data_IF_455844571588
#
_entry.id   IF_455844571588
#
_cell.length_a   1.000
_cell.length_b   1.000
_cell.length_c   1.000
_cell.angle_alpha   90.00
_cell.angle_beta   90.00
_cell.angle_gamma   90.00
#
_symmetry.space_group_name_H-M   'P 1'
#
loop_
_entity.id
_entity.type
_entity.pdbx_description
1 polymer ?
#
# COMPACT_ATOMS: atom_id res chain seq x y z
N UNK A 1 -76.17 -41.47 17.35
CA UNK A 1 -76.01 -41.98 16.03
C UNK A 1 -75.18 -40.26 15.61
N UNK A 2 -74.51 -40.00 15.87
CA UNK A 2 -72.77 -40.34 15.79
C UNK A 2 -72.12 -40.81 13.86
N UNK A 3 -71.24 -39.82 13.93
CA UNK A 3 -70.78 -39.93 12.49
C UNK A 3 -71.15 -39.53 11.42
N UNK A 4 -71.06 -38.36 10.51
CA UNK A 4 -70.40 -38.61 9.33
C UNK A 4 -70.30 -37.00 8.57
N UNK A 5 -69.52 -36.15 9.39
CA UNK A 5 -69.17 -35.04 8.71
C UNK A 5 -67.33 -34.18 9.26
N UNK A 6 -67.08 -34.97 9.04
CA UNK A 6 -65.85 -34.74 9.15
C UNK A 6 -64.11 -34.94 8.34
N UNK A 7 -64.31 -35.29 7.22
CA UNK A 7 -63.54 -35.73 6.19
C UNK A 7 -62.95 -35.58 4.84
N UNK A 8 -63.91 -34.60 4.50
CA UNK A 8 -63.06 -33.19 3.11
C UNK A 8 -62.81 -32.06 3.53
N UNK A 9 -62.79 -31.20 5.04
CA UNK A 9 -62.12 -30.00 4.60
C UNK A 9 -60.41 -29.72 5.41
N UNK A 10 -60.19 -31.53 5.91
CA UNK A 10 -58.64 -31.73 6.49
C UNK A 10 -57.48 -31.86 5.08
N UNK A 11 -58.45 -32.49 3.81
CA UNK A 11 -57.77 -32.13 2.37
C UNK A 11 -57.50 -31.08 1.81
N UNK A 12 -58.21 -30.09 1.71
CA UNK A 12 -58.02 -28.99 1.32
C UNK A 12 -56.99 -28.27 2.09
N UNK A 13 -56.78 -28.27 3.22
CA UNK A 13 -56.79 -27.13 4.05
C UNK A 13 -54.79 -27.24 3.92
N UNK A 14 -54.77 -28.88 3.97
CA UNK A 14 -53.35 -29.52 3.50
C UNK A 14 -52.36 -29.12 2.29
N UNK A 15 -53.36 -29.32 1.32
CA UNK A 15 -52.93 -29.11 -0.08
C UNK A 15 -52.61 -27.31 -0.27
N UNK A 16 -53.84 -26.80 0.36
CA UNK A 16 -53.64 -24.99 0.40
C UNK A 16 -52.16 -25.15 0.59
N UNK A 17 -51.63 -25.44 2.44
CA UNK A 17 -50.44 -25.27 3.11
C UNK A 17 -49.51 -25.97 2.44
N UNK A 18 -49.29 -27.17 1.58
CA UNK A 18 -47.87 -27.51 0.76
C UNK A 18 -47.74 -26.49 -0.44
N UNK A 19 -49.16 -25.96 -0.89
CA UNK A 19 -48.67 -25.23 -2.50
C UNK A 19 -48.09 -24.04 -2.14
N UNK A 20 -48.28 -23.24 -0.40
CA UNK A 20 -47.81 -22.35 0.20
C UNK A 20 -46.39 -22.41 0.29
N UNK A 21 -46.32 -23.70 0.82
CA UNK A 21 -44.80 -23.68 1.03
C UNK A 21 -44.04 -24.00 -0.09
N UNK A 22 -44.50 -24.46 -1.09
CA UNK A 22 -43.58 -24.87 -2.04
C UNK A 22 -43.63 -23.61 -3.31
N UNK A 23 -44.71 -22.38 -3.24
CA UNK A 23 -44.45 -21.25 -3.95
C UNK A 23 -43.95 -20.06 -2.74
N UNK A 24 -43.24 -20.12 -1.69
CA UNK A 24 -42.54 -19.66 -1.03
C UNK A 24 -41.41 -19.81 -0.77
N UNK A 25 -40.82 -21.64 -1.15
CA UNK A 25 -39.35 -22.02 -1.54
C UNK A 25 -38.96 -21.76 -2.98
N UNK A 26 -40.01 -21.60 -3.61
CA UNK A 26 -39.70 -21.16 -5.37
C UNK A 26 -39.28 -20.10 -5.27
N UNK A 27 -40.07 -18.84 -4.85
CA UNK A 27 -40.11 -17.42 -4.48
C UNK A 27 -38.40 -17.15 -3.60
N UNK A 28 -37.81 -18.02 -2.55
CA UNK A 28 -36.99 -17.80 -1.76
C UNK A 28 -36.03 -18.54 -2.40
N UNK A 29 -36.49 -19.39 -3.44
CA UNK A 29 -34.50 -20.25 -4.11
C UNK A 29 -34.34 -19.44 -5.55
N UNK A 30 -35.21 -18.25 -5.67
CA UNK A 30 -34.69 -17.48 -7.20
C UNK A 30 -34.47 -15.83 -6.65
N UNK A 31 -34.19 -15.56 -5.49
CA UNK A 31 -33.36 -14.30 -5.46
C UNK A 31 -31.84 -14.20 -6.13
N UNK A 32 -32.70 -14.13 -7.84
CA UNK A 32 -31.06 -13.04 -8.38
C UNK A 32 -30.67 -12.53 -7.75
N UNK A 33 -29.60 -12.10 -6.37
CA UNK A 33 -28.70 -10.73 -6.24
C UNK A 33 -28.34 -9.95 -7.75
N UNK A 34 -29.79 -8.89 -7.39
CA UNK A 34 -29.04 -8.12 -8.56
C UNK A 34 -28.25 -7.40 -8.01
N UNK A 35 -26.81 -7.47 -8.74
CA UNK A 35 -25.20 -6.57 -8.87
C UNK A 35 -25.84 -5.65 -9.47
N UNK A 36 -25.04 -4.31 -8.97
CA UNK A 36 -25.22 -2.90 -9.53
C UNK A 36 -24.19 -2.87 -11.29
N UNK A 37 -25.09 -2.95 -12.12
CA UNK A 37 -24.48 -3.01 -13.64
C UNK A 37 -23.32 -1.54 -13.53
N UNK A 38 -22.34 -2.40 -14.60
CA UNK A 38 -20.87 -1.26 -14.36
C UNK A 38 -21.05 -0.29 -15.16
N UNK A 39 -21.24 0.85 -15.21
CA UNK A 39 -20.93 2.09 -16.36
C UNK A 39 -19.63 1.94 -17.20
N UNK A 40 -19.53 1.52 -17.74
CA UNK A 40 -18.52 1.34 -18.82
C UNK A 40 -18.42 1.63 -20.03
N UNK A 41 -18.19 3.01 -20.68
CA UNK A 41 -18.60 3.72 -21.74
C UNK A 41 -17.36 3.77 -22.81
N UNK A 42 -17.28 3.50 -24.15
CA UNK A 42 -16.20 3.59 -24.81
C UNK A 42 -16.02 4.94 -25.56
N UNK A 43 -15.23 5.80 -25.88
CA UNK A 43 -15.39 6.97 -26.55
C UNK A 43 -15.15 6.73 -27.94
N UNK A 44 -14.87 7.94 -28.86
CA UNK A 44 -14.35 7.57 -30.35
C UNK A 44 -12.90 8.35 -30.67
N UNK A 45 -12.32 8.20 -29.11
CA UNK A 45 -11.13 8.92 -29.42
C UNK A 45 -9.93 8.11 -30.01
N UNK A 46 -9.93 6.84 -30.03
CA UNK A 46 -9.36 5.87 -30.57
C UNK A 46 -9.57 5.61 -32.10
N UNK A 47 -10.81 6.35 -32.77
CA UNK A 47 -11.44 6.18 -34.18
C UNK A 47 -12.07 4.81 -34.60
N UNK A 48 -11.50 4.08 -35.86
CA UNK A 48 -11.78 2.93 -35.87
C UNK A 48 -11.10 1.75 -34.74
N UNK A 49 -10.31 1.90 -34.06
CA UNK A 49 -9.83 0.91 -33.18
C UNK A 49 -10.57 1.66 -31.59
N UNK A 50 -11.79 1.92 -31.66
CA UNK A 50 -12.18 2.24 -30.55
C UNK A 50 -12.54 0.79 -29.29
N UNK A 51 -12.44 1.20 -28.04
CA UNK A 51 -12.72 -0.40 -27.14
C UNK A 51 -14.47 -0.62 -27.60
N UNK A 52 -14.00 -1.95 -26.79
CA UNK A 52 -15.40 -1.77 -27.28
C UNK A 52 -15.68 -3.42 -26.01
N UNK A 53 -17.19 -2.93 -25.36
CA UNK A 53 -17.18 -3.69 -23.76
C UNK A 53 -18.38 -5.22 -24.69
N UNK A 54 -17.96 -6.33 -24.35
CA UNK A 54 -18.99 -7.12 -24.63
C UNK A 54 -19.37 -7.85 -23.50
N UNK A 55 -20.40 -8.13 -22.72
CA UNK A 55 -20.88 -8.74 -21.31
C UNK A 55 -21.20 -10.21 -22.09
N UNK A 56 -20.36 -10.76 -21.18
CA UNK A 56 -20.35 -12.19 -20.88
C UNK A 56 -21.20 -12.55 -19.83
N UNK A 57 -22.14 -13.81 -20.27
CA UNK A 57 -22.49 -14.50 -18.85
C UNK A 57 -21.90 -15.82 -18.86
N UNK A 58 -21.19 -16.24 -18.17
CA UNK A 58 -20.52 -17.19 -18.07
C UNK A 58 -20.89 -18.37 -16.41
N UNK A 59 -21.19 -19.22 -16.68
CA UNK A 59 -21.68 -20.09 -15.04
C UNK A 59 -22.14 -19.28 -14.28
N UNK A 60 -22.75 -18.28 -14.29
CA UNK A 60 -23.96 -17.10 -13.77
C UNK A 60 -22.88 -15.73 -13.13
N UNK A 61 -21.66 -15.76 -13.49
CA UNK A 61 -20.49 -14.74 -13.22
C UNK A 61 -20.94 -14.04 -14.71
N UNK A 62 -20.98 -12.63 -14.01
CA UNK A 62 -21.53 -11.24 -15.27
C UNK A 62 -19.89 -10.98 -15.59
N UNK A 63 -19.29 -11.08 -16.94
CA UNK A 63 -18.28 -10.47 -16.55
C UNK A 63 -18.35 -9.75 -17.73
N UNK A 64 -17.64 -8.46 -17.48
CA UNK A 64 -17.69 -7.25 -18.35
C UNK A 64 -16.49 -7.08 -19.89
N UNK A 65 -16.50 -8.10 -20.80
CA UNK A 65 -15.12 -8.10 -21.36
C UNK A 65 -14.92 -6.48 -22.28
N UNK A 66 -13.54 -6.16 -22.16
CA UNK A 66 -13.24 -5.46 -22.62
C UNK A 66 -12.20 -6.08 -23.93
N UNK A 67 -12.51 -5.41 -25.15
CA UNK A 67 -12.13 -5.66 -26.19
C UNK A 67 -11.59 -4.64 -26.90
N UNK A 68 -11.35 -5.47 -28.14
CA UNK A 68 -10.64 -3.71 -29.57
C UNK A 68 -9.68 -3.26 -28.88
N UNK A 69 -9.72 -1.51 -29.17
CA UNK A 69 -8.42 -0.96 -28.67
C UNK A 69 -7.22 -0.67 -29.85
N UNK A 70 -6.20 0.10 -29.84
CA UNK A 70 -5.18 0.32 -30.94
C UNK A 70 -3.97 -0.44 -30.43
N UNK A 71 -3.35 -1.01 -31.66
CA UNK A 71 -2.21 -1.67 -30.95
C UNK A 71 -0.91 -0.91 -31.92
N UNK A 72 -0.07 -0.93 -31.12
CA UNK A 72 1.14 0.30 -31.23
C UNK A 72 2.41 -0.24 -30.49
N UNK A 73 3.11 -1.37 -31.47
CA UNK A 73 4.60 -2.10 -30.87
C UNK A 73 3.74 -3.23 -29.93
N UNK A 74 4.28 -3.32 -28.59
CA UNK A 74 3.81 -4.12 -27.67
C UNK A 74 2.97 -3.54 -26.62
N UNK A 75 2.56 -2.09 -27.17
CA UNK A 75 1.19 -1.29 -26.35
C UNK A 75 0.03 -1.50 -27.10
N UNK A 76 -1.02 -1.69 -26.00
CA UNK A 76 -3.01 -2.14 -26.32
C UNK A 76 -3.16 -0.81 -25.48
N UNK A 77 -3.80 0.67 -26.38
CA UNK A 77 -4.22 1.52 -26.05
C UNK A 77 -6.00 1.35 -26.34
N UNK A 78 -6.58 1.87 -24.85
CA UNK A 78 -7.76 1.73 -24.52
C UNK A 78 -8.54 3.33 -23.96
N UNK A 79 -9.49 3.63 -24.60
CA UNK A 79 -10.33 4.97 -24.03
C UNK A 79 -11.84 4.89 -23.70
N UNK A 80 -12.00 5.70 -22.65
CA UNK A 80 -13.54 5.52 -22.38
C UNK A 80 -13.74 6.75 -21.67
N UNK A 81 -15.16 7.67 -22.43
CA UNK A 81 -15.91 8.13 -21.41
C UNK A 81 -16.27 8.22 -20.17
N UNK A 82 -16.47 6.85 -19.89
CA UNK A 82 -16.82 6.45 -18.37
C UNK A 82 -16.12 4.85 -18.01
N UNK A 83 -15.83 5.12 -16.89
CA UNK A 83 -15.27 3.73 -16.73
C UNK A 83 -15.14 3.10 -14.99
N UNK A 84 -16.22 2.58 -14.43
CA UNK A 84 -17.05 2.27 -13.45
C UNK A 84 -17.15 0.87 -13.33
N UNK A 85 -16.65 0.06 -12.49
CA UNK A 85 -16.58 -1.67 -12.16
C UNK A 85 -17.66 -1.93 -10.84
N UNK A 86 -18.80 -1.98 -11.22
CA UNK A 86 -19.87 -2.46 -10.81
C UNK A 86 -19.81 -3.19 -9.23
N UNK A 87 -20.56 -3.79 -8.58
CA UNK A 87 -20.07 -4.15 -7.13
C UNK A 87 -20.20 -5.51 -7.39
N UNK A 88 -19.39 -6.64 -6.93
CA UNK A 88 -19.62 -8.06 -7.59
C UNK A 88 -19.36 -8.33 -9.03
N UNK A 89 -19.60 -7.49 -10.02
CA UNK A 89 -18.59 -7.31 -11.23
C UNK A 89 -17.55 -8.17 -11.52
N UNK A 90 -16.80 -8.32 -12.58
CA UNK A 90 -15.75 -8.40 -13.10
C UNK A 90 -15.55 -8.24 -14.49
N UNK A 91 -14.73 -6.79 -14.58
CA UNK A 91 -13.91 -6.62 -15.83
C UNK A 91 -12.84 -6.86 -16.06
N UNK A 92 -12.96 -6.85 -17.54
CA UNK A 92 -11.31 -8.05 -17.79
C UNK A 92 -11.15 -7.32 -19.33
N UNK A 93 -9.74 -6.83 -19.41
CA UNK A 93 -9.22 -6.47 -20.42
C UNK A 93 -9.03 -8.00 -21.33
N UNK A 94 -9.18 -8.26 -22.11
CA UNK A 94 -9.19 -9.54 -22.95
C UNK A 94 -7.69 -9.76 -24.07
N UNK A 95 -6.56 -10.30 -23.33
CA UNK A 95 -5.40 -10.13 -23.89
C UNK A 95 -5.32 -11.65 -25.25
N UNK A 96 -4.96 -11.08 -26.10
CA UNK A 96 -5.29 -12.40 -27.10
C UNK A 96 -3.28 -12.22 -28.14
N UNK A 97 -2.81 -11.37 -27.16
CA UNK A 97 -1.03 -11.17 -28.62
C UNK A 97 -0.17 -11.49 -27.17
N UNK A 98 0.79 -12.26 -27.57
CA UNK A 98 1.65 -12.83 -27.02
C UNK A 98 3.18 -12.06 -26.72
N UNK A 99 2.86 -10.60 -27.38
CA UNK A 99 3.57 -9.67 -27.71
C UNK A 99 3.34 -8.26 -26.54
N UNK A 100 2.26 -8.17 -25.82
CA UNK A 100 2.18 -7.55 -25.10
C UNK A 100 2.57 -7.24 -23.87
N UNK A 101 2.70 -5.90 -23.93
CA UNK A 101 3.76 -5.61 -22.96
C UNK A 101 2.96 -4.32 -21.81
N UNK A 102 1.94 -3.61 -22.24
CA UNK A 102 1.23 -3.07 -21.58
C UNK A 102 -0.12 -2.65 -22.30
N UNK A 103 -0.60 -2.66 -21.11
CA UNK A 103 -2.79 -2.23 -21.69
C UNK A 103 -2.40 -0.45 -21.10
N UNK A 104 -2.61 0.29 -22.05
CA UNK A 104 -2.76 1.74 -21.45
C UNK A 104 -4.28 2.32 -21.47
N UNK A 105 -5.02 2.61 -20.10
CA UNK A 105 -6.47 2.86 -20.32
C UNK A 105 -6.42 4.68 -19.65
N UNK A 106 -7.45 5.18 -20.49
CA UNK A 106 -7.65 6.71 -19.91
C UNK A 106 -9.31 6.87 -19.92
N UNK A 107 -9.34 7.80 -18.94
CA UNK A 107 -10.96 7.94 -19.19
C UNK A 107 -10.78 9.77 -19.58
N UNK A 108 -11.65 9.51 -20.19
CA UNK A 108 -11.74 11.22 -21.60
C UNK A 108 -12.92 11.96 -20.40
N UNK A 109 -14.25 10.97 -20.18
CA UNK A 109 -14.95 11.75 -19.18
C UNK A 109 -14.61 13.18 -18.22
N UNK A 110 -15.49 13.08 -17.58
CA UNK A 110 -15.49 14.20 -16.66
C UNK A 110 -15.46 13.75 -14.82
N UNK A 111 -16.11 12.34 -14.85
CA UNK A 111 -16.45 11.36 -13.95
C UNK A 111 -15.12 10.77 -13.23
N UNK A 112 -15.22 10.55 -11.95
CA UNK A 112 -14.13 9.56 -11.31
C UNK A 112 -14.54 8.26 -11.70
N UNK A 113 -13.75 7.19 -11.50
CA UNK A 113 -13.64 5.93 -11.67
C UNK A 113 -13.77 5.34 -10.70
N UNK A 114 -15.28 4.79 -10.47
CA UNK A 114 -15.69 3.62 -9.40
C UNK A 114 -15.31 2.58 -9.56
N UNK A 115 -14.35 1.95 -8.71
CA UNK A 115 -13.87 0.43 -8.95
C UNK A 115 -14.32 -0.45 -7.78
N UNK A 116 -15.96 -0.76 -8.09
CA UNK A 116 -16.12 -1.52 -6.72
C UNK A 116 -16.20 -3.19 -6.66
N UNK A 117 -15.65 -3.97 -8.14
CA UNK A 117 -15.64 -5.13 -7.93
C UNK A 117 -14.22 -5.54 -8.94
N UNK A 118 -14.39 -6.20 -9.53
CA UNK A 118 -13.01 -6.87 -9.82
C UNK A 118 -12.38 -6.24 -11.22
N UNK A 119 -10.96 -6.36 -11.49
CA UNK A 119 -10.70 -5.47 -12.58
C UNK A 119 -9.46 -6.20 -12.95
N UNK A 120 -9.05 -6.35 -14.45
CA UNK A 120 -8.07 -7.66 -14.41
C UNK A 120 -7.72 -7.69 -15.67
N UNK A 121 -6.84 -8.34 -15.86
CA UNK A 121 -6.76 -8.72 -17.25
C UNK A 121 -6.80 -10.76 -17.75
N UNK A 122 -7.46 -10.60 -18.42
CA UNK A 122 -7.69 -12.48 -19.14
C UNK A 122 -7.18 -12.52 -20.75
N UNK A 123 -6.02 -13.66 -19.91
CA UNK A 123 -5.32 -13.92 -21.58
C UNK A 123 -6.06 -15.76 -21.87
N UNK A 124 -6.19 -15.33 -23.35
CA UNK A 124 -7.01 -16.43 -24.09
C UNK A 124 -6.01 -17.32 -23.99
N UNK A 125 -7.10 -18.89 -24.30
CA UNK A 125 -5.99 -20.03 -24.51
C UNK A 125 -5.12 -19.89 -25.58
N UNK A 126 -3.40 -20.10 -24.90
CA UNK A 126 -1.88 -19.94 -25.78
C UNK A 126 -1.64 -18.58 -25.85
N UNK A 127 -1.74 -18.13 -25.02
CA UNK A 127 -1.45 -16.85 -24.33
C UNK A 127 -0.67 -16.76 -22.79
N UNK A 128 0.25 -16.69 -22.95
CA UNK A 128 1.26 -16.72 -22.22
C UNK A 128 2.00 -14.98 -21.23
N UNK A 129 2.07 -13.73 -21.96
CA UNK A 129 2.72 -12.40 -21.39
C UNK A 129 1.66 -12.10 -20.79
N UNK A 130 1.70 -11.55 -19.63
CA UNK A 130 1.57 -10.73 -18.46
C UNK A 130 1.83 -9.49 -18.35
N UNK A 131 1.31 -8.83 -19.12
CA UNK A 131 0.84 -7.21 -19.47
C UNK A 131 0.77 -6.42 -18.75
N UNK A 132 1.27 -5.15 -18.40
CA UNK A 132 1.12 -4.55 -17.13
C UNK A 132 -0.13 -3.66 -17.45
N UNK A 133 -0.89 -3.05 -17.00
CA UNK A 133 -2.27 -2.36 -16.94
C UNK A 133 -1.83 -0.97 -16.42
N UNK A 134 -2.48 -0.04 -16.97
CA UNK A 134 -2.41 1.43 -16.52
C UNK A 134 -3.84 2.06 -16.86
N UNK A 135 -4.10 2.62 -15.14
CA UNK A 135 -5.44 3.36 -15.48
C UNK A 135 -5.49 5.02 -15.35
N UNK A 136 -5.91 5.49 -16.30
CA UNK A 136 -5.67 6.96 -15.90
C UNK A 136 -6.81 7.88 -15.96
N UNK A 137 -7.55 8.26 -14.88
CA UNK A 137 -8.60 8.99 -14.82
C UNK A 137 -8.05 11.13 -14.03
N UNK A 138 -8.12 11.83 -14.71
CA UNK A 138 -7.87 12.94 -14.04
C UNK A 138 -8.71 13.76 -12.84
N UNK A 139 -10.13 12.90 -13.21
CA UNK A 139 -11.11 12.84 -11.90
C UNK A 139 -11.05 12.56 -10.93
N UNK A 140 -10.16 11.65 -11.02
CA UNK A 140 -10.52 10.68 -9.24
C UNK A 140 -10.25 9.22 -9.95
N UNK A 141 -10.04 8.42 -8.89
CA UNK A 141 -10.21 6.85 -8.88
C UNK A 141 -10.34 6.28 -7.25
N UNK A 142 -11.80 5.53 -7.54
CA UNK A 142 -12.47 5.20 -6.11
C UNK A 142 -12.25 2.99 -6.07
N UNK A 143 -11.41 2.98 -5.80
CA UNK A 143 -11.59 1.39 -5.36
C UNK A 143 -12.40 1.20 -4.02
N UNK A 144 -13.50 0.60 -4.15
CA UNK A 144 -14.66 0.69 -2.86
C UNK A 144 -13.96 -0.95 -2.17
N UNK A 145 -14.31 -1.09 -0.85
CA UNK A 145 -14.28 -2.69 0.12
C UNK A 145 -13.99 -3.71 -0.46
N UNK A 146 -14.64 -4.10 -1.53
CA UNK A 146 -15.06 -5.31 -2.67
C UNK A 146 -14.27 -5.51 -3.45
N UNK A 147 -13.15 -4.08 -3.74
CA UNK A 147 -12.62 -3.78 -4.90
C UNK A 147 -11.14 -4.80 -5.15
N UNK A 148 -11.16 -5.45 -6.43
CA UNK A 148 -9.98 -6.41 -6.57
C UNK A 148 -9.39 -6.60 -7.37
N UNK A 149 -8.04 -6.46 -7.72
CA UNK A 149 -6.94 -6.50 -8.82
C UNK A 149 -6.98 -8.08 -9.25
N UNK A 150 -7.00 -8.36 -10.45
CA UNK A 150 -6.66 -9.39 -10.78
C UNK A 150 -5.67 -9.44 -12.08
N UNK A 151 -4.64 -9.12 -11.68
CA UNK A 151 -3.11 -8.02 -12.62
C UNK A 151 -2.36 -8.95 -12.67
N UNK A 152 -1.57 -10.08 -13.58
CA UNK A 152 -0.39 -10.56 -13.46
C UNK A 152 0.73 -9.61 -13.55
N UNK A 153 0.62 -8.75 -14.39
CA UNK A 153 1.60 -7.63 -14.41
C UNK A 153 1.74 -6.78 -13.41
N UNK A 154 2.67 -5.54 -13.75
CA UNK A 154 2.38 -4.32 -12.82
C UNK A 154 1.23 -3.51 -13.16
N UNK A 155 0.81 -2.87 -12.32
CA UNK A 155 -0.35 -2.10 -12.41
C UNK A 155 -0.32 -0.32 -12.06
N UNK A 156 -0.41 0.42 -12.69
CA UNK A 156 -0.27 1.80 -12.72
C UNK A 156 -1.87 2.51 -12.28
N UNK A 157 -2.46 3.28 -11.35
CA UNK A 157 -3.37 4.21 -11.28
C UNK A 157 -2.96 5.36 -10.49
N UNK A 158 -3.23 6.34 -11.78
CA UNK A 158 -3.27 7.68 -11.72
C UNK A 158 -4.31 8.71 -12.16
N UNK A 159 -3.87 9.94 -11.48
CA UNK A 159 -4.88 10.98 -11.81
C UNK A 159 -4.10 11.98 -12.57
N UNK A 160 -2.75 11.93 -13.14
CA UNK A 160 -2.12 12.27 -13.87
C UNK A 160 -3.18 12.68 -15.56
N UNK A 161 -2.58 13.59 -16.21
CA UNK A 161 -3.47 14.27 -17.45
C UNK A 161 -3.03 12.74 -18.62
N UNK A 162 -1.96 12.50 -18.41
CA UNK A 162 -1.32 11.63 -19.43
C UNK A 162 -0.31 10.93 -18.73
N UNK A 163 0.51 9.88 -19.38
CA UNK A 163 2.00 9.08 -19.38
C UNK A 163 2.65 9.81 -21.04
N UNK A 164 4.00 9.90 -20.31
CA UNK A 164 4.70 10.07 -21.80
C UNK A 164 5.90 9.24 -22.07
N UNK A 165 5.72 9.05 -22.94
CA UNK A 165 6.49 8.07 -24.05
C UNK A 165 7.87 8.55 -24.66
N UNK A 166 9.06 8.64 -23.85
CA UNK A 166 10.46 9.58 -24.31
C UNK A 166 10.21 10.76 -24.56
N UNK A 167 11.03 11.44 -25.15
CA UNK A 167 10.82 12.82 -25.43
C UNK A 167 9.92 13.30 -26.19
N UNK A 168 9.21 12.35 -27.21
CA UNK A 168 8.64 12.92 -28.24
C UNK A 168 7.02 12.64 -28.18
N UNK A 169 6.44 11.18 -27.36
CA UNK A 169 5.02 11.26 -27.10
C UNK A 169 3.74 10.92 -25.78
N UNK A 170 3.07 11.07 -25.91
CA UNK A 170 1.71 11.68 -25.16
C UNK A 170 0.46 10.66 -25.10
N UNK A 171 -0.04 9.50 -24.24
CA UNK A 171 -1.42 9.22 -24.12
C UNK A 171 -1.93 10.42 -23.11
N UNK A 172 -2.70 11.33 -23.47
CA UNK A 172 -3.34 11.86 -22.58
C UNK A 172 -4.84 11.48 -22.34
N UNK A 173 -5.19 11.95 -21.19
CA UNK A 173 -6.35 11.84 -20.69
C UNK A 173 -7.60 12.99 -20.70
N UNK A 174 -6.70 14.20 -20.46
CA UNK A 174 -7.34 15.27 -20.80
C UNK A 174 -7.66 16.15 -21.76
N UNK A 175 -6.48 16.16 -22.90
CA UNK A 175 -6.47 16.62 -24.05
C UNK A 175 -6.27 15.34 -25.23
N UNK A 176 -6.76 14.36 -25.64
CA UNK A 176 -6.76 13.03 -25.65
C UNK A 176 -6.55 13.05 -27.36
N UNK A 177 -7.11 14.79 -28.50
CA UNK A 177 -6.62 14.53 -29.36
C UNK A 177 -5.13 14.98 -29.64
N UNK A 178 -4.49 15.42 -28.52
CA UNK A 178 -3.39 15.31 -28.79
C UNK A 178 -1.94 14.11 -28.79
N UNK A 179 -3.09 12.93 -28.19
CA UNK A 179 -2.22 11.96 -28.18
C UNK A 179 -1.63 11.59 -29.51
N UNK A 180 -0.11 11.25 -29.05
CA UNK A 180 0.49 9.98 -29.88
C UNK A 180 0.82 8.71 -29.22
N UNK A 181 0.18 7.92 -30.22
CA UNK A 181 0.31 6.57 -29.73
C UNK A 181 1.64 5.56 -30.23
N UNK A 182 2.33 5.32 -29.66
CA UNK A 182 3.64 4.69 -29.65
C UNK A 182 4.26 3.56 -28.99
N UNK A 183 4.53 2.41 -30.29
CA UNK A 183 5.37 1.53 -29.98
C UNK A 183 6.48 1.51 -28.68
N UNK A 184 6.94 2.60 -28.08
CA UNK A 184 7.79 2.60 -27.11
C UNK A 184 7.31 2.15 -25.53
N UNK A 185 8.13 2.03 -24.52
CA UNK A 185 7.24 1.46 -23.12
C UNK A 185 7.08 2.80 -23.27
N UNK A 186 6.13 3.02 -21.28
CA UNK A 186 6.09 4.40 -21.11
C UNK A 186 7.24 4.50 -20.07
N UNK A 187 7.54 6.30 -19.86
CA UNK A 187 8.91 6.72 -18.75
C UNK A 187 8.58 7.15 -18.35
N UNK A 188 7.63 8.47 -18.46
CA UNK A 188 7.10 8.91 -16.85
C UNK A 188 5.50 9.31 -17.28
N UNK A 189 4.99 9.48 -15.74
CA UNK A 189 3.58 10.19 -15.37
C UNK A 189 3.83 11.94 -15.91
N UNK A 190 2.60 12.15 -16.62
CA UNK A 190 2.53 13.55 -17.07
C UNK A 190 1.40 14.35 -16.45
N UNK A 191 1.94 15.56 -15.52
CA UNK A 191 0.71 16.40 -15.13
C UNK A 191 1.08 17.35 -15.45
N UNK A 192 -0.26 17.93 -16.39
CA UNK A 192 -0.19 19.32 -17.03
C UNK A 192 -1.34 19.58 -16.05
N UNK A 193 -0.92 21.31 -15.71
CA UNK A 193 -2.04 21.95 -14.84
C UNK A 193 -2.84 22.52 -15.83
N UNK A 194 -3.41 21.39 -16.74
CA UNK A 194 -5.37 21.88 -16.89
C UNK A 194 -6.75 21.69 -16.44
N UNK A 195 -6.47 20.59 -15.89
CA UNK A 195 -6.99 20.90 -14.35
C UNK A 195 -6.72 21.62 -12.76
N UNK A 196 -7.59 22.48 -12.44
CA UNK A 196 -7.17 23.38 -11.53
C UNK A 196 -6.47 22.18 -10.30
N UNK A 197 -7.44 21.21 -9.74
CA UNK A 197 -6.77 20.30 -8.89
C UNK A 197 -7.04 18.74 -9.41
N UNK A 198 -5.96 18.14 -9.11
CA UNK A 198 -6.01 17.12 -9.76
C UNK A 198 -7.15 16.00 -8.87
N UNK A 199 -7.73 14.90 -9.21
CA UNK A 199 -8.48 14.02 -8.78
C UNK A 199 -7.60 13.16 -7.67
N UNK A 200 -8.36 12.95 -6.44
CA UNK A 200 -7.73 11.88 -5.69
C UNK A 200 -8.03 10.56 -6.23
N UNK A 201 -7.05 9.17 -5.66
CA UNK A 201 -7.12 8.39 -5.69
C UNK A 201 -7.78 7.22 -3.76
N UNK A 202 -8.70 6.71 -3.92
CA UNK A 202 -9.23 6.54 -2.69
C UNK A 202 -9.35 4.81 -2.94
N UNK A 203 -8.56 3.89 -1.60
CA UNK A 203 -8.32 3.08 -1.73
C UNK A 203 -8.90 2.39 -0.06
N UNK A 204 -10.22 1.84 -0.81
CA UNK A 204 -10.80 0.88 0.60
C UNK A 204 -10.74 -0.48 0.57
N UNK A 205 -10.66 -1.05 -0.81
CA UNK A 205 -10.52 -2.48 -0.96
C UNK A 205 -9.09 -3.09 -0.54
N UNK A 206 -8.95 -4.80 -0.84
CA UNK A 206 -7.55 -5.19 -0.65
C UNK A 206 -7.24 -5.63 -2.07
N UNK A 207 -6.33 -4.58 -2.45
CA UNK A 207 -5.42 -5.09 -4.09
C UNK A 207 -4.17 -5.02 -4.38
N UNK A 208 -4.02 -6.43 -4.61
CA UNK A 208 -2.93 -6.91 -4.78
C UNK A 208 -2.53 -7.27 -5.96
N UNK A 209 -1.65 -7.11 -6.90
CA UNK A 209 -0.85 -7.20 -8.42
C UNK A 209 0.19 -7.96 -8.45
N UNK A 210 1.15 -8.53 -9.60
CA UNK A 210 1.80 -9.76 -9.31
C UNK A 210 3.15 -9.27 -9.85
N UNK A 211 3.43 -7.90 -9.91
CA UNK A 211 4.47 -7.14 -9.99
C UNK A 211 4.62 -5.88 -9.44
N UNK A 212 4.94 -4.73 -10.18
CA UNK A 212 5.19 -3.74 -9.46
C UNK A 212 3.30 -3.06 -8.95
N UNK A 213 3.15 -1.79 -8.34
CA UNK A 213 2.08 -1.10 -7.94
C UNK A 213 2.22 0.15 -7.72
N UNK A 214 1.66 1.41 -8.85
CA UNK A 214 2.27 2.49 -8.77
C UNK A 214 0.74 3.06 -8.34
N UNK A 215 0.87 4.07 -7.70
CA UNK A 215 -0.75 4.69 -7.61
C UNK A 215 -0.10 6.33 -7.39
N UNK A 216 -0.21 7.10 -8.15
CA UNK A 216 -0.45 8.74 -8.93
C UNK A 216 -1.40 9.40 -7.95
N UNK A 217 -1.51 10.20 -7.38
CA UNK A 217 -2.55 11.37 -7.21
C UNK A 217 -2.43 12.64 -6.86
N UNK A 218 -3.04 13.59 -6.61
CA UNK A 218 -3.12 14.94 -5.86
C UNK A 218 -2.68 14.33 -4.42
N UNK A 219 -4.26 13.44 -3.85
CA UNK A 219 -3.92 12.97 -2.70
C UNK A 219 -3.97 11.15 -2.38
N UNK A 220 -3.65 10.84 -2.00
CA UNK A 220 -4.34 9.08 -1.77
C UNK A 220 -4.03 9.02 -0.46
N UNK A 221 -5.90 8.77 -0.45
CA UNK A 221 -6.15 8.18 0.57
C UNK A 221 -6.53 6.63 1.20
N UNK A 222 -5.40 5.90 1.76
CA UNK A 222 -5.57 4.29 1.61
C UNK A 222 -6.03 3.81 2.80
N UNK A 223 -7.13 2.88 2.26
CA UNK A 223 -8.38 2.07 3.67
C UNK A 223 -8.25 0.82 2.88
N UNK A 224 -7.37 -0.25 3.87
CA UNK A 224 -7.48 -1.34 3.58
C UNK A 224 -5.95 -1.93 2.94
N UNK A 225 -5.39 -2.66 1.63
CA UNK A 225 -4.75 -3.08 1.60
C UNK A 225 -4.02 -2.90 0.19
N UNK A 226 -2.54 -2.27 -0.01
CA UNK A 226 -2.00 -2.25 -1.55
C UNK A 226 -1.10 -3.13 -1.22
N UNK A 227 -0.59 -4.76 -2.15
CA UNK A 227 0.04 -5.59 -1.86
C UNK A 227 0.81 -5.85 -3.39
N UNK A 228 2.32 -5.26 -3.45
CA UNK A 228 2.39 -5.48 -4.63
C UNK A 228 3.62 -6.71 -4.80
N UNK A 229 3.76 -7.30 -6.12
CA UNK A 229 4.95 -8.42 -6.00
C UNK A 229 5.82 -8.21 -6.18
N UNK A 230 6.34 -7.13 -6.72
CA UNK A 230 7.87 -6.65 -6.81
C UNK A 230 7.68 -5.43 -6.12
N UNK A 231 7.79 -3.75 -6.97
CA UNK A 231 7.94 -2.41 -5.78
C UNK A 231 6.81 -1.83 -5.83
N UNK A 232 6.39 -1.09 -4.63
CA UNK A 232 5.36 -0.69 -4.61
C UNK A 232 5.64 1.10 -4.41
N UNK A 233 5.09 1.78 -5.30
CA UNK A 233 5.46 3.57 -5.52
C UNK A 233 4.39 4.44 -5.42
N UNK A 234 4.23 4.69 -3.95
CA UNK A 234 3.18 5.95 -3.64
C UNK A 234 3.57 7.32 -3.90
N UNK A 235 2.87 7.93 -5.12
CA UNK A 235 2.81 9.66 -5.41
C UNK A 235 1.82 10.39 -4.84
N UNK A 236 2.13 11.23 -3.90
CA UNK A 236 1.07 12.39 -4.17
C UNK A 236 1.75 13.62 -4.28
N UNK A 237 0.82 14.77 -4.80
CA UNK A 237 1.09 16.14 -5.10
C UNK A 237 1.61 17.04 -3.74
N UNK A 238 0.25 16.12 -2.84
CA UNK A 238 -0.42 16.58 -1.77
C UNK A 238 -0.22 15.78 -0.61
N UNK A 239 -0.79 14.75 -0.28
CA UNK A 239 -0.84 13.59 0.85
C UNK A 239 -0.69 12.29 0.32
N UNK A 240 0.04 11.33 1.09
CA UNK A 240 -0.32 10.26 1.49
C UNK A 240 -1.05 10.01 2.58
N UNK A 241 -2.09 9.51 2.91
CA UNK A 241 -2.59 9.13 4.32
C UNK A 241 -3.37 7.58 3.86
N UNK A 242 -2.66 6.98 5.12
CA UNK A 242 -2.80 5.21 5.67
C UNK A 242 -4.07 5.53 6.54
N UNK A 243 -4.97 5.02 6.50
CA UNK A 243 -5.93 4.77 7.71
C UNK A 243 -6.59 3.07 8.25
N UNK A 244 -5.57 2.47 9.14
CA UNK A 244 -6.10 1.51 9.21
C UNK A 244 -6.09 0.34 7.78
N UNK A 245 -4.27 0.55 7.15
CA UNK A 245 -4.06 0.04 5.77
C UNK A 245 -2.99 -0.36 5.74
N UNK A 246 -2.72 -0.99 5.12
CA UNK A 246 -1.53 -1.86 5.45
C UNK A 246 -0.65 -1.80 3.35
N UNK A 247 0.32 -1.28 3.55
CA UNK A 247 1.10 -1.43 2.07
C UNK A 247 2.23 -1.90 1.70
N UNK A 248 2.64 -3.14 1.00
CA UNK A 248 3.75 -4.13 1.29
C UNK A 248 4.07 -3.74 -0.37
N UNK A 249 5.26 -4.43 -0.58
CA UNK A 249 6.39 -3.76 -1.71
C UNK A 249 7.58 -4.92 -1.08
N UNK A 250 8.28 -5.00 -2.22
CA UNK A 250 9.43 -5.56 -2.61
C UNK A 250 10.51 -4.36 -1.69
N UNK A 251 10.42 -3.24 -2.98
CA UNK A 251 11.01 -2.16 -2.54
C UNK A 251 9.61 -0.88 -2.24
N UNK A 252 9.73 -0.01 -1.50
CA UNK A 252 8.79 0.81 -0.98
C UNK A 252 9.24 2.53 -1.60
N UNK A 253 8.70 3.18 -2.55
CA UNK A 253 9.27 4.48 -2.46
C UNK A 253 7.80 5.47 -2.08
N UNK A 254 8.04 6.11 -1.15
CA UNK A 254 7.11 7.36 -1.14
C UNK A 254 7.55 8.94 -1.33
N UNK A 255 6.83 9.21 -2.27
CA UNK A 255 6.70 10.90 -2.13
C UNK A 255 5.60 11.70 -2.32
N UNK A 256 5.73 13.02 -1.30
CA UNK A 256 4.38 13.40 -1.06
C UNK A 256 5.00 14.73 -0.50
N UNK A 257 3.77 15.88 -0.20
CA UNK A 257 3.92 17.01 0.15
C UNK A 257 4.23 16.32 1.70
N UNK A 258 3.31 15.49 2.35
CA UNK A 258 3.18 15.05 3.45
C UNK A 258 2.83 13.46 3.49
N UNK A 259 3.01 12.79 4.63
CA UNK A 259 2.78 11.05 4.99
C UNK A 259 2.05 10.94 6.37
N UNK A 260 1.24 10.49 6.54
CA UNK A 260 0.40 10.28 7.71
C UNK A 260 -0.04 8.99 7.61
N UNK A 261 0.40 8.19 8.81
CA UNK A 261 -0.49 7.21 9.00
C UNK A 261 -0.75 7.11 10.64
N UNK A 262 -2.14 6.20 10.37
CA UNK A 262 -3.17 6.26 11.55
C UNK A 262 -3.87 5.31 11.76
N UNK A 263 -4.47 5.19 13.18
CA UNK A 263 -5.21 3.72 12.74
C UNK A 263 -4.52 2.35 12.53
N UNK A 264 -3.50 1.96 13.45
CA UNK A 264 -2.76 0.74 13.82
C UNK A 264 -2.61 0.60 11.81
N UNK A 265 -1.97 1.52 10.89
CA UNK A 265 -1.57 1.58 9.71
C UNK A 265 -0.23 0.77 9.61
N UNK A 266 0.40 0.37 8.44
CA UNK A 266 1.39 -0.24 8.09
C UNK A 266 1.56 -0.13 7.45
N UNK A 267 2.84 -0.14 6.90
CA UNK A 267 4.09 0.05 5.78
C UNK A 267 5.00 -1.10 5.73
N UNK A 268 5.29 -1.69 5.23
CA UNK A 268 6.19 -3.08 5.24
C UNK A 268 6.92 -3.58 4.27
N UNK A 269 8.17 -3.55 3.96
CA UNK A 269 8.96 -4.43 3.28
C UNK A 269 9.25 -5.88 3.00
N UNK A 270 8.96 -6.58 2.44
CA UNK A 270 8.61 -7.71 2.01
C UNK A 270 10.33 -8.07 1.74
N UNK A 271 10.50 -8.66 3.19
CA UNK A 271 11.94 -9.21 3.18
C UNK A 271 12.50 -10.24 1.76
N UNK A 272 13.57 -9.79 1.07
CA UNK A 272 14.05 -10.62 0.11
C UNK A 272 15.28 -11.97 0.56
N UNK A 273 15.21 -13.09 -0.04
CA UNK A 273 16.13 -14.02 0.43
C UNK A 273 17.03 -13.78 -0.59
N UNK A 274 17.83 -12.56 -0.86
CA UNK A 274 18.82 -12.12 -1.87
C UNK A 274 19.79 -11.19 -1.18
N UNK A 275 20.37 -11.07 -1.94
CA UNK A 275 22.25 -10.14 -1.16
C UNK A 275 21.81 -9.01 -0.89
N UNK A 276 20.86 -8.18 -2.27
CA UNK A 276 20.97 -6.94 -1.80
C UNK A 276 18.94 -6.70 -1.37
N UNK A 277 19.61 -6.52 0.05
CA UNK A 277 17.71 -5.89 0.70
C UNK A 277 17.29 -5.09 0.13
N UNK A 278 16.14 -4.88 -0.15
CA UNK A 278 15.01 -4.30 -0.98
C UNK A 278 14.84 -3.37 0.29
N UNK A 279 14.45 -1.92 0.08
CA UNK A 279 14.70 -0.73 1.21
C UNK A 279 12.76 -0.71 0.92
N UNK A 280 13.06 0.77 1.83
CA UNK A 280 11.84 1.63 1.65
C UNK A 280 12.83 3.49 1.62
N UNK A 281 12.10 4.38 1.00
CA UNK A 281 12.43 5.50 0.47
C UNK A 281 11.11 6.23 0.80
N UNK A 282 10.95 7.14 2.16
CA UNK A 282 10.44 8.38 2.12
C UNK A 282 11.00 9.57 1.89
N UNK A 283 10.36 10.23 1.25
CA UNK A 283 10.82 11.73 0.22
C UNK A 283 9.83 12.69 0.19
N UNK A 284 9.51 13.39 1.33
CA UNK A 284 8.06 13.85 1.74
C UNK A 284 8.74 15.77 2.04
N UNK A 285 7.99 17.11 1.86
CA UNK A 285 8.47 18.43 1.77
C UNK A 285 8.09 18.73 3.26
N UNK A 286 6.77 18.10 3.78
CA UNK A 286 6.61 18.59 5.09
C UNK A 286 6.56 17.66 6.12
N UNK A 287 6.20 17.14 5.82
CA UNK A 287 5.81 15.99 7.44
C UNK A 287 5.48 14.27 7.03
N UNK A 288 6.20 13.36 8.19
CA UNK A 288 6.19 12.43 8.48
C UNK A 288 5.53 12.14 9.75
N UNK A 289 4.03 11.69 9.76
CA UNK A 289 3.57 11.28 11.17
C UNK A 289 2.88 9.99 11.25
N UNK A 290 3.25 9.52 12.18
CA UNK A 290 2.55 8.45 12.52
C UNK A 290 2.08 8.39 13.70
N UNK A 291 0.98 8.01 13.84
CA UNK A 291 0.27 7.97 14.80
C UNK A 291 -0.98 6.44 15.17
N UNK A 292 -1.29 6.52 16.14
CA UNK A 292 -2.21 5.78 16.83
C UNK A 292 -1.70 4.42 16.74
N UNK A 293 -0.53 3.41 16.99
CA UNK A 293 0.15 2.82 16.42
C UNK A 293 0.19 2.00 15.70
N UNK A 294 1.05 3.17 14.61
CA UNK A 294 1.26 2.83 12.94
C UNK A 294 3.09 2.31 12.84
N UNK A 295 3.09 1.86 11.58
CA UNK A 295 4.25 1.55 11.52
C UNK A 295 5.00 0.77 10.51
N UNK A 296 5.93 1.19 10.03
CA UNK A 296 6.79 1.58 9.16
C UNK A 296 7.66 0.33 9.30
N UNK A 297 8.11 -0.58 8.58
CA UNK A 297 9.00 -2.04 9.09
C UNK A 297 9.50 -2.35 7.53
N UNK A 298 10.87 -3.24 8.24
CA UNK A 298 11.37 -3.87 7.13
C UNK A 298 11.97 -4.94 8.07
N UNK A 299 11.44 -6.32 7.61
CA UNK A 299 11.84 -7.66 8.84
C UNK A 299 11.86 -8.43 8.09
N UNK A 300 12.73 -9.32 8.31
CA UNK A 300 13.27 -10.61 8.25
C UNK A 300 12.61 -11.36 9.39
N UNK A 301 11.44 -12.54 8.80
CA UNK A 301 10.86 -13.42 9.67
C UNK A 301 11.88 -14.59 10.45
N UNK A 302 10.83 -14.86 11.13
CA UNK A 302 11.61 -16.22 11.74
C UNK A 302 11.90 -17.23 10.48
N UNK A 303 12.81 -18.34 11.18
CA UNK A 303 13.41 -18.71 9.87
C UNK A 303 13.32 -18.95 8.80
N UNK A 304 13.76 -17.55 8.43
CA UNK A 304 14.36 -17.39 7.09
C UNK A 304 16.17 -16.48 7.19
N UNK A 305 16.51 -16.66 6.49
CA UNK A 305 17.74 -15.55 5.91
C UNK A 305 17.64 -14.93 4.85
N UNK A 306 18.08 -14.06 5.56
CA UNK A 306 18.42 -12.44 4.18
C UNK A 306 18.68 -11.09 5.96
N UNK A 307 18.89 -9.89 4.84
CA UNK A 307 18.78 -9.07 5.56
C UNK A 307 17.63 -8.12 4.62
N UNK A 308 17.33 -7.33 5.75
CA UNK A 308 16.30 -6.19 5.94
C UNK A 308 16.48 -5.06 5.14
N UNK A 309 16.45 -4.71 4.19
CA UNK A 309 16.50 -3.24 3.38
C UNK A 309 16.66 -2.05 4.50
N UNK A 310 16.88 -0.93 4.34
CA UNK A 310 17.32 0.38 4.87
C UNK A 310 16.14 1.24 4.94
N UNK A 311 15.93 2.22 5.94
CA UNK A 311 14.82 2.61 5.84
C UNK A 311 15.02 4.31 6.06
N UNK A 312 14.79 5.13 4.63
CA UNK A 312 15.76 6.27 4.78
C UNK A 312 14.24 7.34 4.68
N UNK A 313 14.21 8.30 5.36
CA UNK A 313 13.33 9.21 5.44
C UNK A 313 14.13 11.15 5.65
N UNK A 314 13.59 11.33 4.68
CA UNK A 314 13.82 12.85 3.90
C UNK A 314 12.46 13.97 4.16
N UNK A 315 12.51 14.33 5.40
CA UNK A 315 10.78 15.52 5.38
C UNK A 315 11.58 17.10 6.23
N UNK A 316 10.82 17.94 6.38
CA UNK A 316 10.88 18.63 7.29
C UNK A 316 10.85 18.79 8.82
N UNK A 317 9.89 17.45 8.67
CA UNK A 317 9.56 16.77 10.57
C UNK A 317 9.09 15.95 10.26
N UNK A 318 9.47 15.06 11.32
CA UNK A 318 8.95 13.11 11.54
C UNK A 318 8.39 13.49 13.07
N UNK A 319 6.87 12.94 13.12
CA UNK A 319 6.64 12.89 14.63
C UNK A 319 5.72 11.73 14.81
N UNK A 320 6.74 10.88 15.74
CA UNK A 320 5.71 9.51 16.26
C UNK A 320 5.45 9.61 17.66
N UNK A 321 3.83 9.22 17.44
CA UNK A 321 3.07 9.12 18.43
C UNK A 321 2.04 8.33 18.96
N UNK A 322 1.30 7.71 20.00
CA UNK A 322 0.90 6.59 20.10
C UNK A 322 1.19 5.14 20.15
N UNK A 323 2.34 4.45 20.38
CA UNK A 323 3.16 3.73 20.52
C UNK A 323 3.64 3.22 19.07
N UNK A 324 3.37 4.08 18.13
CA UNK A 324 3.96 4.14 16.58
C UNK A 324 5.47 4.14 16.72
N UNK A 325 5.86 3.67 15.47
CA UNK A 325 7.35 2.64 15.24
C UNK A 325 8.15 2.59 13.78
N UNK A 326 9.33 2.85 13.56
CA UNK A 326 10.06 2.82 12.57
C UNK A 326 11.03 1.55 12.85
N UNK A 327 10.99 0.85 12.25
CA UNK A 327 12.25 -0.43 12.54
C UNK A 327 12.54 -0.98 11.40
N UNK A 328 14.10 -1.38 11.25
CA UNK A 328 14.48 -2.50 10.67
C UNK A 328 15.10 -3.76 12.40
N UNK A 329 13.83 -4.74 11.71
CA UNK A 329 14.05 -6.18 12.47
C UNK A 329 14.49 -7.66 11.54
N UNK A 330 15.19 -7.91 12.36
CA UNK A 330 15.69 -9.89 12.24
C UNK A 330 15.13 -10.82 13.22
N UNK A 331 14.49 -11.49 13.23
CA UNK A 331 14.01 -12.58 13.82
C UNK A 331 14.41 -13.70 13.33
N UNK A 332 14.54 -14.22 12.22
CA UNK A 332 16.00 -14.86 11.68
C UNK A 332 17.21 -14.81 11.88
N UNK A 333 17.70 -15.06 10.66
CA UNK A 333 19.11 -15.09 9.94
C UNK A 333 19.79 -14.12 9.15
N UNK A 334 20.39 -12.99 9.20
CA UNK A 334 20.95 -11.68 8.56
C UNK A 334 21.27 -10.34 9.24
N UNK A 335 21.30 -9.49 8.86
CA UNK A 335 22.04 -8.38 9.16
C UNK A 335 20.48 -7.05 9.01
N UNK A 336 20.24 -6.59 9.90
CA UNK A 336 19.33 -5.42 10.04
C UNK A 336 19.72 -4.40 9.02
N UNK A 337 18.89 -3.68 8.81
CA UNK A 337 18.97 -2.45 7.76
C UNK A 337 19.22 -1.49 8.56
N UNK A 338 19.99 -0.20 8.50
CA UNK A 338 19.73 0.79 8.38
C UNK A 338 18.91 1.80 8.55
N UNK A 339 18.75 2.56 9.51
CA UNK A 339 17.87 3.60 9.59
C UNK A 339 17.97 5.15 9.45
N UNK A 340 18.01 5.70 8.77
CA UNK A 340 18.68 7.15 7.70
C UNK A 340 17.34 8.15 8.18
N UNK A 341 17.10 9.26 9.33
CA UNK A 341 16.02 10.01 9.00
C UNK A 341 16.84 11.43 9.40
N UNK A 342 16.39 12.27 7.97
CA UNK A 342 16.96 13.91 8.00
C UNK A 342 15.32 14.29 7.97
N UNK A 343 15.48 15.17 8.94
CA UNK A 343 14.31 16.12 9.43
C UNK A 343 14.78 17.62 9.44
N UNK A 344 14.57 18.03 8.70
CA UNK A 344 15.32 19.98 8.21
C UNK A 344 14.70 21.06 10.03
N UNK A 345 13.80 20.75 10.59
CA UNK A 345 12.89 21.36 11.31
C UNK A 345 13.37 20.38 12.98
N UNK A 346 12.68 18.98 13.21
CA UNK A 346 12.44 18.47 13.80
C UNK A 346 12.13 16.91 14.09
N UNK A 347 12.61 16.09 14.99
CA UNK A 347 12.16 14.74 15.51
C UNK A 347 11.45 14.43 16.55
N UNK A 348 10.21 14.48 16.81
CA UNK A 348 9.15 14.05 17.82
C UNK A 348 8.89 13.23 18.29
N UNK A 349 9.23 12.36 19.16
CA UNK A 349 8.91 10.53 20.01
C UNK A 349 8.14 10.89 20.99
N UNK A 350 6.85 10.99 21.07
CA UNK A 350 6.15 10.83 22.67
C UNK A 350 5.25 9.61 22.35
N UNK A 351 6.20 8.69 23.24
CA UNK A 351 5.31 7.77 23.94
C UNK A 351 4.42 7.69 24.98
N UNK A 352 3.80 6.54 25.06
CA UNK A 352 2.88 6.16 26.59
C UNK A 352 3.40 5.81 28.02
N UNK A 353 3.87 6.99 28.72
CA UNK A 353 4.84 6.73 29.92
C UNK A 353 3.48 5.59 30.39
N UNK A 354 3.14 4.55 30.36
CA UNK A 354 2.40 3.71 31.28
C UNK A 354 3.28 2.69 31.76
N UNK A 355 4.04 2.65 33.24
CA UNK A 355 4.58 1.73 33.46
C UNK A 355 3.96 0.07 33.82
N UNK A 356 2.85 0.47 33.62
CA UNK A 356 1.76 -1.32 33.99
C UNK A 356 1.64 -1.74 32.57
N UNK A 357 1.96 -1.16 31.46
CA UNK A 357 1.74 -2.00 30.16
C UNK A 357 2.95 -2.18 29.35
N UNK A 358 3.77 -3.36 29.32
CA UNK A 358 5.03 -3.66 28.74
C UNK A 358 4.30 -4.12 27.31
N UNK A 359 4.12 -3.17 26.74
CA UNK A 359 3.29 -3.33 24.95
C UNK A 359 3.71 -2.21 24.40
N UNK A 360 4.66 -2.03 23.43
CA UNK A 360 5.54 -1.35 22.36
C UNK A 360 5.48 0.09 22.74
N UNK A 361 6.78 0.06 22.96
CA UNK A 361 7.44 1.90 23.02
C UNK A 361 7.39 2.46 21.89
N UNK A 362 6.86 3.99 21.81
CA UNK A 362 6.97 4.73 20.64
C UNK A 362 8.35 4.65 19.80
N UNK A 363 8.50 4.51 19.06
CA UNK A 363 10.41 4.59 18.93
C UNK A 363 11.04 4.32 17.29
N UNK A 364 12.19 4.21 17.46
CA UNK A 364 13.03 3.95 16.00
C UNK A 364 14.06 2.64 16.54
N UNK A 365 13.79 1.84 15.60
CA UNK A 365 14.25 0.28 16.30
C UNK A 365 15.17 -0.19 15.40
N UNK A 366 16.53 -0.74 15.29
CA UNK A 366 17.68 -1.63 14.15
C UNK A 366 17.44 -2.32 15.40
N UNK A 367 17.03 -3.42 14.95
CA UNK A 367 17.49 -4.85 16.44
C UNK A 367 17.29 -6.03 15.69
N UNK A 368 18.06 -6.87 15.89
CA UNK A 368 18.31 -8.39 15.96
C UNK A 368 17.51 -9.03 17.13
N UNK A 369 16.94 -9.23 17.46
CA UNK A 369 15.21 -9.99 18.00
C UNK A 369 16.14 -11.12 18.93
N UNK A 370 14.86 -11.56 19.57
CA UNK A 370 15.63 -13.36 20.15
C UNK A 370 15.57 -14.18 19.49
N UNK A 371 16.50 -14.71 19.37
CA UNK A 371 16.49 -16.12 18.52
C UNK A 371 17.30 -15.71 17.20
N UNK A 372 17.39 -14.76 16.46
CA UNK A 372 17.53 -14.20 15.50
C UNK A 372 18.80 -14.24 15.65
N UNK A 373 20.02 -14.45 14.20
CA UNK A 373 21.39 -14.25 14.50
C UNK A 373 21.78 -13.48 12.93
N UNK A 374 22.94 -12.73 13.38
CA UNK A 374 23.55 -12.06 12.42
C UNK A 374 23.83 -10.30 12.76
N UNK A 375 23.40 -9.38 12.46
CA UNK A 375 24.21 -7.92 13.19
C UNK A 375 22.85 -6.86 13.47
N UNK A 376 23.01 -6.22 14.62
CA UNK A 376 21.95 -4.59 14.24
C UNK A 376 22.21 -3.97 12.99
N UNK A 377 21.22 -3.33 12.50
CA UNK A 377 21.93 -2.02 11.77
C UNK A 377 21.73 -0.60 12.71
N UNK A 378 22.91 0.18 12.28
CA UNK A 378 23.27 1.28 12.75
C UNK A 378 21.72 2.45 12.20
N UNK A 379 21.40 3.29 13.65
CA UNK A 379 20.08 4.51 13.41
C UNK A 379 21.54 5.63 13.40
N UNK A 380 21.27 6.20 12.40
CA UNK A 380 21.66 7.58 12.16
C UNK A 380 20.72 8.92 11.73
N UNK A 381 20.81 10.02 13.06
CA UNK A 381 19.45 10.41 12.52
C UNK A 381 20.36 12.35 12.34
N UNK A 382 19.81 13.33 11.52
CA UNK A 382 19.92 14.40 11.34
C UNK A 382 18.76 16.01 11.39
N UNK A 383 18.66 16.48 12.25
CA UNK A 383 17.80 17.03 12.35
C UNK A 383 18.39 18.55 12.99
N UNK A 384 17.70 19.65 13.38
CA UNK A 384 17.71 21.01 13.99
C UNK A 384 17.41 20.53 15.56
N UNK A 385 16.17 19.84 15.92
CA UNK A 385 15.98 19.57 17.37
C UNK A 385 15.25 17.82 17.59
N UNK A 386 15.68 17.53 18.21
CA UNK A 386 15.15 15.99 18.58
C UNK A 386 14.49 16.04 20.01
N UNK A 387 13.37 15.39 19.86
CA UNK A 387 12.86 15.53 21.25
C UNK A 387 12.21 14.20 21.41
N UNK A 388 12.57 13.60 22.62
CA UNK A 388 12.20 12.16 23.00
C UNK A 388 11.28 12.14 24.42
N UNK A 389 9.61 12.21 24.96
CA UNK A 389 9.24 12.34 25.93
C UNK A 389 8.33 10.56 25.98
N UNK A 390 8.87 9.65 26.62
CA UNK A 390 8.53 8.33 26.88
C UNK A 390 9.22 7.64 25.60
N UNK A 391 9.33 8.22 24.31
CA UNK A 391 9.83 7.41 23.43
C UNK A 391 11.33 6.66 23.45
N UNK A 392 11.57 6.14 22.65
CA UNK A 392 12.94 5.01 22.17
C UNK A 392 13.68 5.33 21.18
N UNK A 393 15.08 5.19 21.15
CA UNK A 393 15.75 5.33 20.04
C UNK A 393 16.56 3.29 20.35
N UNK A 394 16.40 2.49 19.52
CA UNK A 394 17.51 1.73 19.62
C UNK A 394 17.99 0.73 18.77
N UNK A 395 19.26 0.60 18.74
CA UNK A 395 20.57 -0.07 17.76
C UNK A 395 20.40 -1.27 18.85
N UNK A 396 19.74 -2.18 19.42
CA UNK A 396 20.33 -3.22 20.38
C UNK A 396 19.58 -4.43 19.57
N UNK A 397 20.75 -5.44 20.35
CA UNK A 397 20.50 -6.95 20.00
C UNK A 397 20.10 -7.60 21.36
N UNK A 398 19.24 -8.57 20.96
CA UNK A 398 18.49 -9.24 21.71
C UNK A 398 18.79 -10.78 21.62
N UNK A 399 19.48 -11.25 20.21
CA UNK A 399 20.19 -12.20 19.31
C UNK A 399 21.28 -12.45 19.48
N UNK A 400 22.26 -13.12 18.81
CA UNK A 400 23.51 -13.65 18.86
C UNK A 400 24.03 -12.71 17.67
N UNK A 401 24.51 -11.60 17.95
CA UNK A 401 25.22 -10.54 17.13
C UNK A 401 25.27 -9.56 17.64
N UNK A 402 26.18 -8.68 17.06
CA UNK A 402 26.48 -7.38 17.80
C UNK A 402 25.45 -6.00 17.68
N UNK A 403 25.47 -5.29 18.35
CA UNK A 403 24.43 -3.95 18.63
C UNK A 403 25.07 -3.14 17.64
N UNK A 404 24.42 -2.15 17.01
CA UNK A 404 24.71 -1.25 16.28
C UNK A 404 24.55 0.08 16.62
N UNK A 405 24.72 1.14 16.00
CA UNK A 405 25.74 2.05 15.98
C UNK A 405 24.31 3.16 16.17
N UNK A 406 24.20 4.13 16.97
CA UNK A 406 23.22 5.54 17.33
C UNK A 406 23.86 6.94 16.88
N UNK A 407 23.93 7.69 15.77
CA UNK A 407 24.19 8.41 15.71
C UNK A 407 23.41 9.60 15.41
N UNK A 408 23.31 10.57 16.27
CA UNK A 408 22.54 11.79 16.51
C UNK A 408 23.37 13.26 16.06
N UNK A 409 22.88 14.14 15.12
CA UNK A 409 23.56 15.37 14.74
C UNK A 409 22.32 15.82 14.89
N UNK A 410 22.27 16.95 16.01
CA UNK A 410 20.93 17.60 15.98
C UNK A 410 21.34 19.32 16.09
N UNK A 411 20.94 20.27 15.30
CA UNK A 411 22.01 21.84 15.53
C UNK A 411 21.91 22.35 16.56
N UNK A 412 20.43 22.63 16.78
CA UNK A 412 19.61 23.44 18.33
C UNK A 412 20.14 22.65 19.25
N UNK A 413 19.68 21.42 19.56
CA UNK A 413 19.12 20.53 20.63
C UNK A 413 18.26 19.27 20.46
N UNK A 414 18.81 18.22 21.64
CA UNK A 414 18.62 17.22 21.90
C UNK A 414 17.86 16.96 23.51
N UNK A 415 16.46 16.77 23.75
CA UNK A 415 16.04 16.57 24.94
C UNK A 415 15.48 15.08 24.68
N UNK A 416 15.28 14.75 26.17
CA UNK A 416 15.51 13.48 26.87
C UNK A 416 14.48 13.63 27.99
N UNK A 417 13.05 13.29 28.29
CA UNK A 417 11.94 13.60 29.28
C UNK A 417 11.03 11.80 29.54
N UNK A 418 10.59 12.02 30.53
CA UNK A 418 9.96 10.83 30.93
C UNK A 418 10.33 9.52 30.57
N UNK A 419 10.92 9.00 31.01
CA UNK A 419 11.78 7.49 30.92
C UNK A 419 12.34 7.67 29.64
N UNK A 420 12.55 8.50 28.55
CA UNK A 420 13.23 8.16 27.19
C UNK A 420 14.50 7.58 27.23
N UNK A 421 14.64 6.88 26.64
CA UNK A 421 16.01 5.85 26.10
C UNK A 421 16.76 6.13 24.52
N UNK A 422 17.74 6.22 24.68
CA UNK A 422 18.87 6.09 23.64
C UNK A 422 19.65 4.94 24.04
N UNK A 423 19.47 3.42 23.42
CA UNK A 423 20.13 2.32 23.18
C UNK A 423 20.89 1.46 21.67
N UNK A 424 22.11 1.34 22.66
CA UNK A 424 22.61 0.94 21.53
C UNK A 424 23.49 -0.28 22.26
N UNK A 425 22.86 -1.76 22.77
CA UNK A 425 23.13 -2.31 23.80
C UNK A 425 22.76 -4.44 23.41
N UNK A 426 23.94 -4.94 23.61
CA UNK A 426 23.73 -5.89 23.93
C UNK A 426 22.80 -6.47 25.37
N UNK A 427 21.51 -7.00 24.81
CA UNK A 427 20.11 -7.53 26.20
C UNK A 427 19.94 -8.16 26.48
N UNK A 428 19.59 -8.35 27.66
CA UNK A 428 20.59 -9.53 28.54
C UNK A 428 19.81 -11.02 28.02
N UNK A 429 20.96 -12.25 27.89
CA UNK A 429 20.65 -13.21 27.12
C UNK A 429 21.28 -13.03 25.62
N UNK A 430 21.47 -11.61 25.42
CA UNK A 430 21.98 -11.69 23.98
C UNK A 430 23.59 -12.29 24.06
N UNK A 431 24.09 -12.17 22.43
CA UNK A 431 25.69 -12.58 22.49
C UNK A 431 25.70 -12.07 21.88
N UNK A 432 26.98 -10.77 21.91
CA UNK A 432 27.82 -9.82 20.71
C UNK A 432 28.93 -8.85 21.90
N UNK A 433 28.82 -8.00 20.87
CA UNK A 433 29.68 -6.37 20.92
C UNK A 433 28.56 -5.85 21.33
N UNK A 434 28.79 -4.88 22.25
CA UNK A 434 27.92 -3.74 22.86
C UNK A 434 28.23 -2.56 21.55
N UNK A 435 27.07 -1.41 20.97
CA UNK A 435 27.06 -0.56 20.04
C UNK A 435 28.39 0.76 20.56
N UNK A 436 27.92 1.89 19.92
CA UNK A 436 27.87 3.08 20.19
C UNK A 436 26.76 4.19 20.08
N UNK A 437 26.78 4.97 20.90
CA UNK A 437 26.11 6.27 21.21
C UNK A 437 26.74 7.28 20.69
N UNK A 438 26.86 8.39 19.41
CA UNK A 438 27.53 9.90 19.42
C UNK A 438 26.07 10.89 19.16
N UNK A 439 26.29 11.61 19.78
CA UNK A 439 25.51 13.14 19.87
C UNK A 439 25.86 14.19 19.87
N UNK A 440 25.58 14.69 18.54
CA UNK A 440 26.29 16.17 18.45
C UNK A 440 25.57 17.27 18.81
N UNK A 441 25.15 18.10 19.58
CA UNK A 441 24.27 18.72 19.68
C UNK A 441 24.56 20.49 20.24
N UNK A 442 23.74 21.13 20.10
CA UNK A 442 23.93 23.04 21.00
C UNK A 442 23.79 22.65 22.26
N UNK A 443 22.54 21.88 22.32
CA UNK A 443 22.30 21.30 24.21
C UNK A 443 21.87 20.18 24.27
N UNK A 444 22.06 19.48 24.96
CA UNK A 444 21.85 18.31 25.63
C UNK A 444 20.84 17.97 27.07
N UNK A 445 19.86 17.98 26.91
CA UNK A 445 18.78 18.28 27.90
C UNK A 445 19.08 16.41 28.50
N UNK A 446 18.77 15.97 29.81
CA UNK A 446 18.46 14.40 30.23
C UNK A 446 17.56 14.30 31.05
N UNK A 447 16.56 13.98 31.52
CA UNK A 447 15.28 14.45 32.91
C UNK A 447 14.18 13.13 32.83
N UNK A 448 14.11 13.30 34.08
CA UNK A 448 12.65 12.56 34.69
C UNK A 448 12.93 10.85 34.05
N UNK A 449 14.38 10.73 34.95
CA UNK A 449 15.14 8.77 34.69
C UNK A 449 15.52 8.30 33.00
N UNK A 450 15.34 9.43 32.22
CA UNK A 450 15.70 9.32 30.97
C UNK A 450 17.37 8.60 30.88
N UNK A 451 17.49 7.93 29.88
CA UNK A 451 19.12 6.95 29.69
C UNK A 451 19.57 7.09 28.25
N UNK A 452 20.87 7.19 28.14
CA UNK A 452 21.94 6.40 27.24
C UNK A 452 22.44 5.22 28.06
N UNK A 453 22.36 4.19 27.14
CA UNK A 453 22.91 2.80 27.19
C UNK A 453 23.83 2.40 26.35
N UNK A 454 24.81 2.43 26.41
CA UNK A 454 25.48 1.21 25.20
C UNK A 454 26.58 0.27 26.09
N UNK A 455 26.06 -0.74 26.27
CA UNK A 455 26.39 -1.53 27.21
C UNK A 455 26.31 -3.05 26.96
N UNK A 456 26.75 -4.21 27.43
CA UNK A 456 26.99 -5.90 27.21
C UNK A 456 26.26 -6.00 28.70
N UNK A 457 24.83 -6.15 28.80
CA UNK A 457 24.38 -7.02 30.12
C UNK A 457 24.37 -8.64 30.09
N UNK A 458 25.35 -8.75 31.02
CA UNK A 458 25.72 -9.58 31.27
C UNK A 458 24.49 -10.57 32.53
N UNK A 459 24.20 -11.90 31.79
CA UNK A 459 23.40 -12.98 32.90
C UNK A 459 24.33 -13.14 34.32
N UNK A 460 23.94 -12.61 35.25
CA UNK A 460 24.52 -13.33 36.68
C UNK A 460 23.18 -14.31 37.10
#
# INVERSE_FOLDING_TARGET
MIHKIGFYRWWYLSLLGFLSTVILEIFLSNRYIAFAQSNIVPDDTLGREKSQILPVDADGLSIDSINGGAIRGSNLFHSFKEFNVGEGRFTYFINTDNNLQNILTRVTGNNPSNILGTLGILNTTGITSNPNLYLINPNGIVFGENARLDVAGSFVATTADGIRFGEQGVFSASEPQQSSLLSIAPGALFFQQVAAQPGNIINRGNLAVGKDFTVAADNLDLQGQLLAGGDLNLQATDIVELRNAEAQGNNIDIQARSLKLSERSLIEVNASSQEQAAGLSIKVKDSVNLETGSFILSTVKENTIGNTGDITIEARSVSLDDDSQISTSVFGRGKAGDINIKADDFISLVGTANPLVRTVSTGIFSRLQSGGIGESGNIDIDTDSLSLSGGQISASTFGEGNAGKVTIQANNSVSLLNQSSILSAVESGAIGDGGEINIKTGSFSSKDGSQLLATISLMF
#
